data_IF_874243695792
#
_entry.id   IF_874243695792
#
_cell.length_a   1.000
_cell.length_b   1.000
_cell.length_c   1.000
_cell.angle_alpha   90.00
_cell.angle_beta   90.00
_cell.angle_gamma   90.00
#
_symmetry.space_group_name_H-M   'P 1'
#
loop_
_entity.id
_entity.type
_entity.pdbx_description
1 polymer ?
#
# COMPACT_ATOMS: atom_id res chain seq x y z
N UNK A 1 -9.37 -15.80 -12.05
CA UNK A 1 -9.53 -14.33 -12.73
C UNK A 1 -10.13 -13.40 -11.35
N UNK A 2 -9.49 -12.64 -10.53
CA UNK A 2 -10.45 -11.64 -9.63
C UNK A 2 -10.13 -9.81 -10.26
N UNK A 3 -10.97 -9.99 -10.94
CA UNK A 3 -11.33 -8.62 -11.49
C UNK A 3 -13.14 -8.27 -11.76
N UNK A 4 -13.10 -7.53 -10.39
CA UNK A 4 -13.49 -6.01 -10.58
C UNK A 4 -15.25 -6.54 -10.80
N UNK A 5 -15.83 -6.75 -9.19
CA UNK A 5 -16.83 -6.06 -9.00
C UNK A 5 -16.85 -4.87 -7.90
N UNK A 6 -15.65 -4.33 -7.13
CA UNK A 6 -15.38 -3.10 -6.95
C UNK A 6 -15.66 -2.15 -7.84
N UNK A 7 -16.50 -1.61 -7.99
CA UNK A 7 -17.00 -0.20 -8.76
C UNK A 7 -16.35 0.90 -7.80
N UNK A 8 -16.23 1.89 -8.64
CA UNK A 8 -15.67 3.02 -7.80
C UNK A 8 -15.93 3.47 -6.45
N UNK A 9 -16.93 2.72 -5.71
CA UNK A 9 -17.12 2.83 -4.58
C UNK A 9 -17.10 1.75 -3.61
N UNK A 10 -16.65 0.45 -4.26
CA UNK A 10 -16.57 -0.84 -3.57
C UNK A 10 -18.06 -1.74 -3.14
N UNK A 11 -17.79 -3.22 -2.82
CA UNK A 11 -18.69 -3.60 -2.47
C UNK A 11 -19.09 -3.36 -0.84
N UNK A 12 -18.83 -2.83 -0.11
CA UNK A 12 -18.73 -2.12 1.35
C UNK A 12 -17.71 -3.03 2.36
N UNK A 13 -17.51 -2.33 3.04
CA UNK A 13 -16.58 -2.77 4.61
C UNK A 13 -17.16 -4.43 4.97
N UNK A 14 -16.34 -5.06 4.58
CA UNK A 14 -16.91 -6.17 5.59
C UNK A 14 -17.69 -7.34 4.82
N UNK A 15 -17.77 -7.03 3.01
CA UNK A 15 -18.84 -7.95 2.38
C UNK A 15 -17.83 -8.41 1.15
N UNK A 16 -16.82 -8.50 1.57
CA UNK A 16 -15.79 -9.09 0.02
C UNK A 16 -16.02 -10.76 0.24
N UNK A 17 -16.25 -10.93 -0.74
CA UNK A 17 -16.68 -12.37 -1.33
C UNK A 17 -15.07 -13.52 -1.40
N UNK A 18 -14.11 -12.45 -1.66
CA UNK A 18 -12.85 -13.15 -1.31
C UNK A 18 -12.40 -13.79 -0.21
N UNK A 19 -13.02 -13.15 1.43
CA UNK A 19 -12.86 -13.61 2.14
C UNK A 19 -13.35 -15.52 2.31
N UNK A 20 -14.32 -15.69 1.76
CA UNK A 20 -15.07 -16.71 1.34
C UNK A 20 -14.83 -18.42 0.89
N UNK A 21 -13.67 -18.10 -0.22
CA UNK A 21 -13.34 -19.02 -1.13
C UNK A 21 -12.43 -19.87 -0.83
N UNK A 22 -11.18 -19.38 -0.37
CA UNK A 22 -10.15 -20.17 0.08
C UNK A 22 -8.96 -19.56 0.87
N UNK A 23 -8.85 -20.47 1.71
CA UNK A 23 -7.63 -21.07 2.55
C UNK A 23 -7.08 -20.14 3.82
N UNK A 24 -6.62 -20.93 5.29
CA UNK A 24 -6.60 -20.38 6.15
C UNK A 24 -5.19 -19.64 6.20
N UNK A 25 -4.63 -19.22 5.04
CA UNK A 25 -3.10 -18.48 5.15
C UNK A 25 -3.37 -16.97 4.68
N UNK A 26 -4.95 -16.37 4.98
CA UNK A 26 -5.28 -15.19 4.08
C UNK A 26 -4.28 -13.61 4.68
N UNK A 27 -2.90 -13.99 4.82
CA UNK A 27 -2.50 -12.52 6.01
C UNK A 27 -1.94 -11.48 5.15
N UNK A 28 -1.50 -11.85 3.68
CA UNK A 28 -0.82 -10.93 3.46
C UNK A 28 -0.37 -10.40 1.34
N UNK A 29 -1.18 -11.55 1.07
CA UNK A 29 -1.63 -10.80 -0.46
C UNK A 29 -2.65 -11.26 -0.85
N UNK A 30 -3.40 -11.55 0.16
CA UNK A 30 -5.36 -10.85 -0.09
C UNK A 30 -5.67 -9.88 0.72
N UNK A 31 -4.61 -9.07 1.51
CA UNK A 31 -4.94 -8.06 1.90
C UNK A 31 -5.13 -6.52 1.04
N UNK A 32 -5.05 -6.44 0.04
CA UNK A 32 -4.77 -5.65 -1.18
C UNK A 32 -6.17 -5.94 -2.10
N UNK A 33 -6.13 -7.46 -2.27
CA UNK A 33 -7.77 -7.29 -3.20
C UNK A 33 -8.98 -7.49 -2.54
N UNK A 34 -8.93 -7.77 -0.97
CA UNK A 34 -10.09 -7.34 -0.23
C UNK A 34 -10.47 -5.65 -0.25
N UNK A 35 -9.32 -4.80 0.05
CA UNK A 35 -9.22 -3.67 0.16
C UNK A 35 -9.99 -3.50 -1.12
N UNK A 36 -9.59 -3.49 -2.33
CA UNK A 36 -10.20 -3.07 -3.62
C UNK A 36 -11.32 -3.32 -3.53
N UNK A 37 -11.53 -4.67 -3.07
CA UNK A 37 -13.44 -4.96 -3.36
C UNK A 37 -13.92 -4.26 -2.32
N UNK A 38 -13.74 -4.06 -1.69
CA UNK A 38 -14.53 -3.34 -0.25
C UNK A 38 -14.54 -1.64 -0.22
N UNK A 39 -13.74 -1.26 -0.96
CA UNK A 39 -13.25 0.46 -0.70
C UNK A 39 -13.44 0.73 -2.27
N UNK A 40 -13.43 -0.27 -3.37
CA UNK A 40 -13.11 0.01 -4.79
C UNK A 40 -11.92 0.85 -5.24
N UNK A 41 -12.06 1.57 -6.13
CA UNK A 41 -11.24 2.38 -7.06
C UNK A 41 -10.19 3.25 -5.60
N UNK A 42 -11.29 4.36 -5.11
CA UNK A 42 -10.85 4.72 -3.99
C UNK A 42 -10.02 4.58 -3.41
N UNK A 43 -10.29 3.44 -2.65
CA UNK A 43 -9.24 2.64 -1.57
C UNK A 43 -8.11 1.88 -2.14
N UNK A 44 -8.44 1.62 -3.47
CA UNK A 44 -6.47 1.39 -4.28
C UNK A 44 -5.62 2.43 -4.61
N UNK A 45 -6.34 3.38 -4.89
CA UNK A 45 -5.23 4.76 -5.00
C UNK A 45 -4.94 5.00 -3.79
N UNK A 46 -5.95 5.50 -3.03
CA UNK A 46 -5.67 5.83 -1.49
C UNK A 46 -4.13 4.81 -0.78
N UNK A 47 -4.43 3.83 -0.77
CA UNK A 47 -3.06 2.75 -0.39
C UNK A 47 -2.06 2.69 -1.56
N UNK A 48 -1.88 3.25 -2.36
CA UNK A 48 -0.98 3.31 -3.85
C UNK A 48 -0.47 4.39 -2.71
N UNK A 49 -0.95 5.67 -2.87
CA UNK A 49 -0.53 6.76 -2.36
C UNK A 49 -0.05 7.14 -1.04
N UNK A 50 -0.68 6.14 0.04
CA UNK A 50 0.03 6.16 1.33
C UNK A 50 1.53 5.21 0.88
N UNK A 51 1.86 4.40 0.40
CA UNK A 51 2.98 3.34 0.42
C UNK A 51 4.22 4.48 -0.40
N UNK A 52 3.37 5.45 -1.66
CA UNK A 52 4.30 6.06 -2.31
C UNK A 52 4.92 7.47 -1.41
N UNK A 53 3.95 7.38 -0.27
CA UNK A 53 3.95 8.27 0.28
C UNK A 53 5.63 8.48 1.11
N UNK A 54 5.27 6.88 2.15
CA UNK A 54 6.48 6.65 2.84
C UNK A 54 7.40 6.38 2.22
N UNK A 55 7.65 5.73 0.95
CA UNK A 55 8.93 5.61 0.36
C UNK A 55 9.22 7.15 0.16
N UNK A 56 8.53 7.75 -0.25
CA UNK A 56 9.37 9.13 -0.35
C UNK A 56 9.72 10.11 0.29
N UNK A 57 8.97 9.81 1.75
CA UNK A 57 9.74 10.24 3.10
C UNK A 57 11.16 9.11 3.68
N UNK A 58 10.99 8.16 3.30
CA UNK A 58 12.54 7.39 3.23
C UNK A 58 13.28 7.82 2.81
N UNK A 59 13.39 7.86 1.27
CA UNK A 59 14.15 8.48 0.89
C UNK A 59 14.90 9.67 0.99
N UNK A 60 13.71 10.46 1.10
CA UNK A 60 13.87 12.12 1.95
C UNK A 60 15.00 12.16 2.75
N UNK A 61 14.98 10.92 3.53
CA UNK A 61 15.57 11.06 5.11
C UNK A 61 17.04 10.26 4.78
N UNK A 62 17.07 9.57 4.31
CA UNK A 62 18.15 8.47 3.32
C UNK A 62 19.23 10.09 2.88
N UNK A 63 18.17 10.29 2.16
CA UNK A 63 19.22 11.76 1.26
C UNK A 63 20.15 12.99 2.02
N UNK A 64 19.03 13.24 3.16
CA UNK A 64 19.43 13.91 4.07
C UNK A 64 20.61 13.58 5.05
N UNK A 65 20.57 12.04 5.24
CA UNK A 65 21.50 11.22 6.34
C UNK A 65 22.94 11.07 5.30
N UNK A 66 22.74 11.15 3.85
CA UNK A 66 24.22 11.12 3.10
C UNK A 66 24.73 12.19 3.23
N UNK A 67 24.09 13.56 3.27
CA UNK A 67 24.35 14.72 2.77
C UNK A 67 25.68 15.67 4.29
N UNK A 68 24.61 14.78 5.29
CA UNK A 68 25.35 15.08 6.50
C UNK A 68 26.67 13.80 6.55
N UNK A 69 26.86 12.71 6.33
CA UNK A 69 27.86 11.66 6.27
C UNK A 69 29.17 12.88 5.27
N UNK A 70 28.64 13.02 4.02
CA UNK A 70 29.46 13.77 3.30
C UNK A 70 30.01 14.96 3.76
N UNK A 71 29.02 15.38 4.54
CA UNK A 71 29.92 16.72 5.01
C UNK A 71 31.10 16.39 6.25
N UNK A 72 30.56 15.27 7.08
CA UNK A 72 31.65 15.15 8.34
C UNK A 72 32.92 14.28 7.52
N UNK A 73 32.88 13.56 6.66
CA UNK A 73 34.27 13.36 6.14
C UNK A 73 35.22 14.17 5.33
N UNK A 74 34.49 15.42 4.71
CA UNK A 74 35.26 16.60 4.30
C UNK A 74 35.72 17.47 5.37
N UNK A 75 35.40 17.01 6.50
CA UNK A 75 36.00 18.33 7.70
C UNK A 75 37.34 17.40 8.13
N UNK A 76 37.28 16.25 8.09
CA UNK A 76 38.87 15.67 8.36
C UNK A 76 39.67 15.27 7.63
#
# INVERSE_FOLDING_TARGET
MAFGRGEIWGQGLGNSVQKLEYLPEAHTDFIFAIIGEELGYIGVVLALLMVFFVAFRAMSIGRKALEIDHRFFRIF
#
